data_IF_978762120355
#
_entry.id   IF_978762120355
#
_cell.length_a   1.000
_cell.length_b   1.000
_cell.length_c   1.000
_cell.angle_alpha   90.00
_cell.angle_beta   90.00
_cell.angle_gamma   90.00
#
_symmetry.space_group_name_H-M   'P 1'
#
loop_
_entity.id
_entity.type
_entity.pdbx_description
1 polymer ?
#
# COMPACT_ATOMS: atom_id res chain seq x y z
N UNK A 1 10.74 11.05 -5.56
CA UNK A 1 9.66 9.75 -5.74
C UNK A 1 8.69 10.54 -4.90
N UNK A 2 7.10 10.41 -5.32
CA UNK A 2 5.91 11.13 -4.88
C UNK A 2 5.79 9.95 -3.01
N UNK A 3 6.20 10.66 -2.03
CA UNK A 3 5.53 9.49 -0.88
C UNK A 3 4.29 10.37 -0.67
N UNK A 4 3.28 9.64 0.25
CA UNK A 4 2.10 10.45 0.71
C UNK A 4 2.22 9.45 1.96
N UNK A 5 1.94 9.98 3.25
CA UNK A 5 1.83 9.77 4.55
C UNK A 5 0.33 9.06 4.31
N UNK A 6 0.05 7.67 4.92
CA UNK A 6 -0.85 6.81 5.33
C UNK A 6 -0.72 6.22 6.79
N UNK A 7 -1.87 6.34 7.05
CA UNK A 7 -2.29 5.58 8.61
C UNK A 7 -2.71 4.15 7.88
N UNK A 8 -2.02 2.97 8.05
CA UNK A 8 -2.21 1.69 7.94
C UNK A 8 -2.72 1.05 9.57
N UNK A 9 -3.94 -0.11 9.22
CA UNK A 9 -4.70 -0.25 10.85
C UNK A 9 -4.91 -1.58 10.27
N UNK A 10 -4.40 -2.81 11.16
CA UNK A 10 -4.94 -4.12 11.21
C UNK A 10 -5.91 -3.92 12.72
N UNK A 11 -7.03 -4.20 12.68
CA UNK A 11 -7.81 -4.00 14.16
C UNK A 11 -7.60 -2.79 14.81
N UNK A 12 -7.07 -3.07 16.12
CA UNK A 12 -7.22 -2.04 17.03
C UNK A 12 -5.57 -1.03 16.55
N UNK A 13 -4.75 -2.09 16.10
CA UNK A 13 -3.23 -1.56 15.60
C UNK A 13 -3.03 -0.47 14.54
N UNK A 14 -2.06 0.36 14.45
CA UNK A 14 -2.19 1.52 13.83
C UNK A 14 -0.64 1.56 13.63
N UNK A 15 -0.30 2.26 12.47
CA UNK A 15 1.25 2.68 12.02
C UNK A 15 0.97 3.94 10.91
N UNK A 16 1.67 4.63 11.27
CA UNK A 16 1.86 5.70 9.90
C UNK A 16 2.85 5.79 9.38
N UNK A 17 3.05 5.66 8.28
CA UNK A 17 4.05 5.27 6.85
C UNK A 17 4.13 6.14 6.12
N UNK A 18 5.66 6.55 5.05
CA UNK A 18 5.21 7.00 4.36
C UNK A 18 5.36 6.27 2.87
N UNK A 19 4.06 6.46 2.34
CA UNK A 19 4.43 5.09 1.41
C UNK A 19 4.91 5.81 -0.30
N UNK A 20 5.68 5.14 -1.13
CA UNK A 20 5.92 5.17 -2.18
C UNK A 20 4.53 4.71 -3.14
N UNK A 21 3.98 6.29 -3.59
CA UNK A 21 3.54 6.12 -5.34
C UNK A 21 3.91 5.52 -6.47
N UNK A 22 3.73 4.30 -6.95
CA UNK A 22 4.06 3.78 -7.97
C UNK A 22 3.03 3.23 -8.78
N UNK A 23 2.63 3.90 -9.97
CA UNK A 23 2.45 3.51 -11.28
C UNK A 23 2.56 2.26 -11.92
N UNK A 24 4.35 2.14 -11.61
CA UNK A 24 4.64 0.49 -12.29
C UNK A 24 4.58 -0.55 -11.44
N UNK A 25 3.66 -0.56 -10.44
CA UNK A 25 3.18 -1.21 -9.32
C UNK A 25 2.04 -1.95 -9.71
N UNK A 26 1.92 -3.35 -10.21
CA UNK A 26 0.52 -3.59 -10.07
C UNK A 26 -0.29 -3.73 -8.68
N UNK A 27 0.60 -4.16 -7.93
CA UNK A 27 -0.02 -4.25 -6.09
C UNK A 27 0.54 -3.98 -5.41
N UNK A 28 0.21 -3.67 -4.23
CA UNK A 28 0.77 -2.81 -3.33
C UNK A 28 1.48 -3.55 -2.87
N UNK A 29 3.06 -3.14 -1.96
CA UNK A 29 3.61 -4.05 -1.10
C UNK A 29 4.29 -3.38 0.15
N UNK A 30 4.04 -4.45 1.19
CA UNK A 30 4.37 -4.27 2.96
C UNK A 30 5.52 -4.63 3.10
N UNK A 31 6.44 -3.91 3.84
CA UNK A 31 7.86 -4.64 4.45
C UNK A 31 7.29 -5.80 5.51
N UNK A 32 8.19 -6.23 6.00
CA UNK A 32 7.95 -7.47 6.74
C UNK A 32 8.04 -6.90 8.19
N UNK A 33 8.72 -5.93 8.53
CA UNK A 33 8.77 -4.93 9.71
C UNK A 33 7.30 -4.03 10.11
N UNK A 34 6.52 -4.15 8.93
CA UNK A 34 5.43 -3.27 8.95
C UNK A 34 4.48 -3.66 9.86
N UNK A 35 4.24 -4.75 8.71
CA UNK A 35 3.21 -6.02 8.99
C UNK A 35 3.06 -6.69 10.44
N UNK A 36 4.67 -6.74 10.92
CA UNK A 36 4.80 -7.01 12.53
C UNK A 36 4.29 -5.65 13.85
N UNK A 37 4.40 -4.54 13.23
CA UNK A 37 4.19 -3.54 14.23
C UNK A 37 2.38 -3.41 13.96
N UNK A 38 1.41 -3.86 12.82
CA UNK A 38 0.42 -4.18 13.04
C UNK A 38 0.28 -5.48 13.63
N UNK A 39 1.14 -6.09 14.53
CA UNK A 39 0.31 -7.24 15.23
C UNK A 39 -0.12 -8.51 14.11
N UNK A 40 0.40 -8.12 12.22
CA UNK A 40 -0.31 -9.09 11.60
C UNK A 40 0.84 -10.26 12.18
N UNK A 41 0.26 -11.72 11.49
CA UNK A 41 1.20 -13.02 12.42
C UNK A 41 1.26 -13.38 10.74
N UNK A 42 2.47 -13.70 10.39
CA UNK A 42 3.20 -14.20 8.91
C UNK A 42 2.60 -15.65 8.81
N UNK A 43 2.61 -16.44 9.97
CA UNK A 43 2.48 -18.03 9.68
C UNK A 43 0.65 -17.87 9.43
N UNK A 44 -0.35 -17.73 9.52
CA UNK A 44 -1.60 -17.39 9.15
C UNK A 44 -1.87 -16.78 7.89
N UNK A 45 -0.96 -15.96 7.36
CA UNK A 45 -1.38 -15.75 5.86
C UNK A 45 -0.48 -17.16 4.87
N UNK A 46 -1.97 -17.12 3.96
CA UNK A 46 -1.82 -18.61 3.21
C UNK A 46 -1.85 -18.31 1.95
N UNK A 47 -2.25 -16.81 1.38
CA UNK A 47 -2.40 -16.89 -0.23
C UNK A 47 -0.71 -16.43 -0.16
N UNK A 48 0.12 -16.90 -0.90
CA UNK A 48 1.58 -16.66 -1.80
C UNK A 48 1.36 -15.74 -2.72
N UNK A 49 1.94 -14.47 -2.78
CA UNK A 49 2.15 -13.64 -3.76
C UNK A 49 3.44 -13.92 -4.62
N UNK A 50 3.07 -13.63 -6.00
CA UNK A 50 4.88 -13.66 -6.66
C UNK A 50 5.03 -12.26 -6.91
N UNK A 51 5.80 -11.55 -6.54
CA UNK A 51 6.74 -10.51 -6.83
C UNK A 51 7.52 -10.32 -8.06
N UNK A 52 8.03 -9.01 -8.40
CA UNK A 52 8.67 -9.48 -9.97
C UNK A 52 9.85 -8.46 -9.54
N UNK A 53 10.88 -7.95 -10.22
CA UNK A 53 11.65 -6.63 -10.40
C UNK A 53 12.68 -6.99 -9.17
N UNK A 54 13.13 -5.97 -8.71
CA UNK A 54 13.71 -6.20 -7.54
C UNK A 54 13.65 -6.87 -6.32
N UNK A 55 12.37 -7.22 -6.06
CA UNK A 55 11.40 -8.03 -4.88
C UNK A 55 11.53 -9.33 -5.61
N UNK A 56 11.71 -9.95 -6.61
CA UNK A 56 10.98 -11.09 -6.99
C UNK A 56 12.03 -12.37 -6.41
N UNK A 57 12.82 -12.14 -5.58
CA UNK A 57 13.09 -13.16 -4.81
C UNK A 57 13.00 -13.60 -3.12
N UNK A 58 11.78 -11.62 -3.00
CA UNK A 58 11.21 -11.61 -1.64
C UNK A 58 9.84 -12.75 -1.84
N UNK A 59 10.31 -13.51 -0.60
CA UNK A 59 9.24 -14.55 -0.48
C UNK A 59 7.71 -13.19 0.05
N UNK A 60 6.48 -13.67 -0.77
CA UNK A 60 5.15 -12.87 -0.22
C UNK A 60 4.33 -13.33 -0.33
N UNK A 61 2.82 -12.91 0.96
CA UNK A 61 2.25 -13.45 1.15
C UNK A 61 0.87 -12.00 0.93
N UNK A 62 -0.48 -12.28 0.75
CA UNK A 62 -1.26 -11.99 0.91
C UNK A 62 -2.01 -11.23 2.04
N UNK A 63 -1.85 -10.03 2.46
CA UNK A 63 -2.59 -9.30 3.80
C UNK A 63 -3.04 -8.23 3.48
N UNK A 64 -4.73 -7.94 4.10
CA UNK A 64 -5.69 -7.18 3.36
C UNK A 64 -5.52 -5.97 5.39
N UNK A 65 -5.03 -5.20 4.97
CA UNK A 65 -5.89 -3.83 5.76
C UNK A 65 -6.46 -2.82 5.64
N UNK A 66 -6.58 -2.05 6.53
CA UNK A 66 -7.40 -1.22 6.43
C UNK A 66 -6.43 0.38 6.42
N UNK A 67 -6.38 1.24 5.58
CA UNK A 67 -5.46 2.38 5.09
C UNK A 67 -6.53 3.57 4.79
N UNK A 68 -5.87 5.03 5.84
CA UNK A 68 -6.30 6.08 5.44
C UNK A 68 -5.50 6.68 5.47
N UNK A 69 -5.77 7.76 4.22
CA UNK A 69 -4.80 8.79 3.73
C UNK A 69 -5.78 10.66 4.10
N UNK A 70 -5.03 11.48 4.65
CA UNK A 70 -5.09 12.72 4.79
C UNK A 70 -6.64 12.14 5.45
N UNK A 71 -7.98 12.82 4.89
CA UNK A 71 -9.33 13.29 5.85
C UNK A 71 -10.21 12.67 4.49
N UNK A 72 -9.62 11.83 4.25
CA UNK A 72 -10.31 10.64 3.45
C UNK A 72 -10.99 9.50 4.14
N UNK A 73 -12.01 8.97 3.71
CA UNK A 73 -12.49 7.40 4.02
C UNK A 73 -11.43 6.52 4.16
N UNK A 74 -11.79 5.40 5.71
CA UNK A 74 -10.61 4.19 5.26
C UNK A 74 -10.88 3.38 3.88
N UNK A 75 -10.02 2.84 3.58
CA UNK A 75 -10.02 1.66 2.53
C UNK A 75 -9.50 0.65 2.93
N UNK A 76 -9.99 -1.21 2.17
CA UNK A 76 -9.28 -1.94 2.59
C UNK A 76 -8.16 -1.95 1.43
N UNK A 77 -7.04 -2.20 1.58
CA UNK A 77 -5.83 -1.92 1.15
C UNK A 77 -5.21 -3.90 0.99
N UNK A 78 -5.19 -4.96 0.10
CA UNK A 78 -4.59 -5.71 -0.31
C UNK A 78 -3.12 -5.30 -0.70
N UNK A 79 -2.27 -6.19 -0.07
CA UNK A 79 -0.91 -5.90 -0.04
C UNK A 79 -0.38 -7.42 0.02
N UNK A 80 1.20 -7.52 -0.73
CA UNK A 80 1.61 -8.25 -0.95
C UNK A 80 2.45 -7.88 0.17
N UNK A 81 2.77 -8.90 1.87
CA UNK A 81 3.47 -8.04 2.61
C UNK A 81 4.46 -9.28 2.26
N UNK A 82 5.68 -8.83 2.13
CA UNK A 82 6.63 -9.58 1.82
C UNK A 82 7.80 -9.33 3.33
N UNK A 83 8.91 -11.02 2.90
CA UNK A 83 10.03 -10.71 3.98
C UNK A 83 11.09 -9.87 3.69
N UNK A 84 10.97 -8.96 2.47
CA UNK A 84 11.95 -7.66 2.56
C UNK A 84 11.80 -6.88 3.62
N UNK A 85 13.37 -6.67 4.39
CA UNK A 85 13.10 -5.14 5.07
C UNK A 85 13.64 -4.26 4.43
N UNK A 86 13.95 -3.86 3.13
CA UNK A 86 14.56 -2.72 2.83
C UNK A 86 13.68 -2.43 1.67
N UNK A 87 12.45 -2.82 1.45
CA UNK A 87 11.48 -2.18 0.55
C UNK A 87 10.78 -1.09 1.62
N UNK A 88 10.28 -0.17 0.30
CA UNK A 88 9.43 1.19 1.20
C UNK A 88 7.74 0.20 0.90
N UNK A 89 7.25 0.96 1.63
CA UNK A 89 5.89 0.68 1.39
C UNK A 89 6.05 1.41 0.22
N UNK A 90 4.73 0.10 -0.84
CA UNK A 90 4.35 1.28 -2.15
C UNK A 90 3.08 0.82 -2.14
N UNK A 91 2.13 1.88 -2.82
CA UNK A 91 1.09 1.82 -3.12
C UNK A 91 1.03 1.41 -4.68
N UNK A 92 0.37 0.50 -4.94
CA UNK A 92 0.58 0.41 -6.66
C UNK A 92 -1.09 -0.01 -7.38
N UNK A 93 -1.26 -0.50 -8.38
CA UNK A 93 -2.54 -0.40 -9.06
C UNK A 93 -3.79 -1.11 -8.54
N UNK A 94 -3.21 -2.36 -8.05
CA UNK A 94 -4.64 -2.93 -7.03
C UNK A 94 -5.13 -2.26 -5.49
N UNK A 95 -6.22 -1.71 -5.83
CA UNK A 95 -6.93 -1.34 -4.84
C UNK A 95 -6.62 0.01 -4.38
N UNK A 96 -5.49 1.01 -4.78
CA UNK A 96 -5.53 2.33 -4.48
C UNK A 96 -5.48 2.79 -5.69
N UNK A 97 -4.93 3.15 -6.63
CA UNK A 97 -5.11 3.92 -7.95
C UNK A 97 -6.16 3.35 -8.38
N UNK A 98 -7.14 2.42 -7.98
CA UNK A 98 -8.49 2.44 -8.35
C UNK A 98 -9.66 2.70 -7.84
N UNK A 99 -9.19 3.41 -6.42
CA UNK A 99 -9.91 4.06 -5.47
C UNK A 99 -9.52 5.75 -5.99
N UNK A 100 -8.31 6.16 -6.22
CA UNK A 100 -7.95 7.30 -5.90
C UNK A 100 -7.59 7.89 -7.60
N UNK A 101 -7.83 8.85 -7.80
CA UNK A 101 -7.37 9.40 -9.56
C UNK A 101 -6.22 10.15 -8.47
N UNK A 102 -5.14 9.78 -9.38
CA UNK A 102 -3.64 10.40 -8.68
C UNK A 102 -2.88 10.95 -9.95
N UNK A 103 -2.85 12.57 -9.97
CA UNK A 103 -2.16 13.36 -11.01
C UNK A 103 -0.91 13.64 -10.52
N UNK A 104 0.70 13.40 -11.49
CA UNK A 104 1.76 14.02 -10.54
C UNK A 104 2.38 14.86 -11.59
N UNK A 105 2.91 15.87 -11.06
CA UNK A 105 3.58 17.28 -11.32
C UNK A 105 4.84 17.17 -11.46
N UNK A 106 5.65 16.41 -11.89
CA UNK A 106 6.85 16.15 -11.86
C UNK A 106 8.38 17.29 -11.89
N UNK A 107 8.00 18.46 -12.57
CA UNK A 107 8.90 19.51 -12.30
C UNK A 107 8.90 20.09 -11.05
N UNK A 108 7.12 20.06 -10.50
CA UNK A 108 6.87 20.84 -9.16
C UNK A 108 7.15 19.75 -8.24
N UNK A 109 7.40 18.67 -8.20
CA UNK A 109 7.70 17.69 -7.44
C UNK A 109 6.68 17.14 -6.64
N UNK A 110 5.04 17.67 -7.21
CA UNK A 110 3.71 17.46 -6.27
C UNK A 110 3.23 16.44 -7.27
N UNK A 111 2.03 16.17 -6.31
CA UNK A 111 1.03 15.30 -6.96
C UNK A 111 -0.56 16.02 -6.19
N UNK A 112 -1.47 15.45 -6.90
CA UNK A 112 -2.89 15.69 -6.24
C UNK A 112 -3.33 14.17 -6.44
N UNK A 113 -4.33 14.32 -5.53
CA UNK A 113 -5.21 13.12 -4.86
C UNK A 113 -6.71 13.11 -5.01
N UNK A 114 -7.28 12.85 -5.89
CA UNK A 114 -8.79 12.87 -5.47
C UNK A 114 -9.67 11.81 -5.06
N UNK A 115 -9.97 11.53 -4.21
CA UNK A 115 -11.25 10.19 -4.12
C UNK A 115 -11.76 9.71 -5.28
N UNK A 116 -12.19 8.84 -6.45
CA UNK A 116 -13.02 7.89 -7.20
C UNK A 116 -14.20 8.69 -6.30
N UNK A 117 -15.14 9.46 -7.09
CA UNK A 117 -16.60 9.86 -6.61
C UNK A 117 -17.60 8.33 -6.80
N UNK A 118 -17.82 7.72 -5.89
CA UNK A 118 -19.01 6.46 -5.98
C UNK A 118 -20.33 7.51 -7.36
N UNK A 119 -20.22 6.85 -8.35
CA UNK A 119 -21.30 7.69 -9.16
C UNK A 119 -22.52 7.28 -8.43
N UNK A 120 -23.70 8.17 -8.59
CA UNK A 120 -25.01 7.84 -8.54
C UNK A 120 -25.34 7.31 -9.40
N UNK A 121 -25.74 6.21 -9.70
CA UNK A 121 -26.16 5.54 -10.67
C UNK A 121 -27.76 4.86 -10.38
#
# INVERSE_FOLDING_TARGET
MPYLPITLSNGSNSVEVMALLDTGASVNVLPYQIGLQLEATWEQQTVPIQLSGNLAHSEARGLVLSGTVAQFSSLLLAFAWTRSTDAPVILGHLNFFSEFNVCFFRHELAFELYPREKGIV
#
